data_IF_693448718096
#
_entry.id   IF_693448718096
#
_cell.length_a   1.000
_cell.length_b   1.000
_cell.length_c   1.000
_cell.angle_alpha   90.00
_cell.angle_beta   90.00
_cell.angle_gamma   90.00
#
_symmetry.space_group_name_H-M   'P 1'
#
loop_
_entity.id
_entity.type
_entity.pdbx_description
1 polymer ?
#
# COMPACT_ATOMS: atom_id res chain seq x y z
N UNK A 1 -2.74 -10.94 17.25
CA UNK A 1 -3.92 -10.29 15.75
C UNK A 1 -2.61 -11.09 14.66
N UNK A 2 -3.22 -11.68 13.91
CA UNK A 2 -2.08 -12.64 13.02
C UNK A 2 -2.33 -12.12 11.21
N UNK A 3 -1.69 -10.72 11.42
CA UNK A 3 -1.75 -10.00 9.93
C UNK A 3 -0.53 -10.19 9.36
N UNK A 4 -0.71 -11.03 8.08
CA UNK A 4 0.05 -11.20 6.80
C UNK A 4 0.08 -10.56 5.73
N UNK A 5 -0.94 -9.61 5.19
CA UNK A 5 -1.10 -9.57 3.64
C UNK A 5 -2.19 -8.35 3.90
N UNK A 6 -1.17 -6.88 3.47
CA UNK A 6 -2.39 -5.74 2.92
C UNK A 6 -3.00 -5.52 1.72
N UNK A 7 -3.89 -5.27 1.26
CA UNK A 7 -3.96 -5.07 -0.08
C UNK A 7 -5.08 -3.83 0.21
N UNK A 8 -4.39 -2.95 -0.94
CA UNK A 8 -4.91 -1.66 -1.35
C UNK A 8 -6.01 -1.31 -2.88
N UNK A 9 -6.21 -0.80 -3.25
CA UNK A 9 -6.86 -0.12 -4.36
C UNK A 9 -5.78 0.86 -4.56
N UNK A 10 -5.70 1.55 -5.83
CA UNK A 10 -5.12 2.56 -6.33
C UNK A 10 -5.69 3.76 -5.97
N UNK A 11 -6.62 4.28 -7.33
CA UNK A 11 -6.90 5.31 -7.51
C UNK A 11 -8.49 5.52 -6.43
N UNK A 12 -8.37 6.71 -5.91
CA UNK A 12 -9.29 6.99 -5.18
C UNK A 12 -9.43 6.63 -3.51
N UNK A 13 -8.23 5.36 -3.40
CA UNK A 13 -7.90 4.89 -2.10
C UNK A 13 -6.80 5.14 -1.70
N UNK A 14 -5.49 4.48 -2.04
CA UNK A 14 -4.21 4.55 -1.92
C UNK A 14 -3.38 5.87 -2.54
N UNK A 15 -4.13 6.41 -3.65
CA UNK A 15 -3.86 7.52 -4.17
C UNK A 15 -5.06 8.79 -3.89
N UNK A 16 -4.78 9.73 -4.18
CA UNK A 16 -5.76 10.86 -3.31
C UNK A 16 -5.98 11.74 -5.16
N UNK A 17 -7.05 12.64 -4.96
CA UNK A 17 -7.63 13.12 -6.29
C UNK A 17 -6.38 13.76 -7.04
N UNK A 18 -5.02 13.89 -6.56
CA UNK A 18 -3.95 14.28 -7.61
C UNK A 18 -2.84 13.16 -8.06
N UNK A 19 -3.72 12.09 -7.70
CA UNK A 19 -2.93 10.90 -8.63
C UNK A 19 -1.58 10.76 -7.05
N UNK A 20 -1.45 11.51 -6.13
CA UNK A 20 -0.09 10.69 -5.30
C UNK A 20 -0.50 10.62 -4.42
N UNK A 21 0.13 10.22 -3.34
CA UNK A 21 0.86 9.95 -1.81
C UNK A 21 1.86 10.49 -1.20
N UNK A 22 1.81 10.55 0.17
CA UNK A 22 2.71 10.63 1.06
C UNK A 22 3.65 9.68 0.65
N UNK A 23 5.00 10.22 0.20
CA UNK A 23 5.73 8.86 -0.09
C UNK A 23 7.01 8.63 1.44
N UNK A 24 7.18 9.63 2.02
CA UNK A 24 8.12 9.41 3.46
C UNK A 24 7.14 8.35 4.52
N UNK A 25 6.05 8.90 4.49
CA UNK A 25 4.94 8.07 5.15
C UNK A 25 4.97 6.71 4.81
N UNK A 26 4.83 6.37 3.65
CA UNK A 26 4.63 5.04 3.32
C UNK A 26 5.76 4.34 3.01
N UNK A 27 7.12 4.67 2.95
CA UNK A 27 8.62 4.17 3.22
C UNK A 27 8.22 3.80 4.69
N UNK A 28 8.67 4.67 5.69
CA UNK A 28 8.40 4.43 7.00
C UNK A 28 7.41 3.26 7.07
N UNK A 29 6.07 2.95 6.78
CA UNK A 29 5.10 2.25 6.71
C UNK A 29 5.64 1.02 5.95
N UNK A 30 6.30 0.87 4.92
CA UNK A 30 6.75 -0.31 4.15
C UNK A 30 7.95 -1.41 4.99
N UNK A 31 8.76 -0.15 6.24
CA UNK A 31 9.69 -0.74 6.05
C UNK A 31 9.53 -1.53 7.31
N UNK A 32 8.17 -1.40 8.18
CA UNK A 32 7.79 -2.02 9.50
C UNK A 32 6.77 -2.83 9.25
N UNK A 33 6.08 -3.08 7.99
CA UNK A 33 5.75 -4.11 7.39
C UNK A 33 6.42 -5.15 6.75
N UNK A 34 7.83 -4.61 6.04
CA UNK A 34 8.60 -5.97 6.36
C UNK A 34 9.27 -6.47 7.41
N UNK A 35 9.55 -5.78 8.19
CA UNK A 35 10.56 -6.09 9.74
C UNK A 35 9.13 -7.12 10.36
N UNK A 36 8.14 -7.06 9.55
CA UNK A 36 6.99 -7.72 10.91
C UNK A 36 6.41 -8.73 9.82
N UNK A 37 6.93 -9.39 8.65
CA UNK A 37 6.77 -10.17 7.57
C UNK A 37 5.56 -9.90 7.22
N UNK A 38 4.85 -8.67 6.70
CA UNK A 38 3.76 -8.15 6.26
C UNK A 38 3.66 -8.05 4.91
N UNK A 39 3.28 -8.81 4.27
CA UNK A 39 3.03 -8.42 2.50
C UNK A 39 2.14 -7.15 2.05
N UNK A 40 2.45 -6.16 1.28
CA UNK A 40 1.68 -5.13 1.27
C UNK A 40 1.71 -4.85 -0.10
N UNK A 41 0.39 -5.03 -0.84
CA UNK A 41 0.06 -5.49 -2.39
C UNK A 41 -0.84 -4.14 -2.68
N UNK A 42 -0.33 -3.58 -4.09
CA UNK A 42 -1.16 -2.61 -4.85
C UNK A 42 -2.08 -3.65 -5.82
N UNK A 43 -3.63 -3.74 -5.36
CA UNK A 43 -4.48 -4.31 -6.56
C UNK A 43 -4.93 -2.77 -7.33
N UNK A 44 -4.66 -3.46 -8.61
CA UNK A 44 -5.06 -2.55 -10.07
C UNK A 44 -5.76 -3.46 -10.54
N UNK A 45 -7.00 -2.53 -11.20
CA UNK A 45 -7.84 -3.11 -11.97
C UNK A 45 -7.93 -3.36 -13.44
N UNK A 46 -6.88 -2.30 -14.09
CA UNK A 46 -6.61 -2.69 -15.71
C UNK A 46 -6.30 -3.87 -16.04
N UNK A 47 -6.86 -4.23 -17.41
CA UNK A 47 -6.06 -5.57 -17.71
C UNK A 47 -5.00 -5.29 -18.08
N UNK A 48 -3.90 -5.88 -18.13
CA UNK A 48 -2.65 -5.50 -19.09
C UNK A 48 -3.24 -6.23 -20.44
#
# INVERSE_FOLDING_TARGET
MNLKLVVTDMDGTFLNNEGTFDRESFHLLKNQMTEKDIKFVFLYGKTV
#
